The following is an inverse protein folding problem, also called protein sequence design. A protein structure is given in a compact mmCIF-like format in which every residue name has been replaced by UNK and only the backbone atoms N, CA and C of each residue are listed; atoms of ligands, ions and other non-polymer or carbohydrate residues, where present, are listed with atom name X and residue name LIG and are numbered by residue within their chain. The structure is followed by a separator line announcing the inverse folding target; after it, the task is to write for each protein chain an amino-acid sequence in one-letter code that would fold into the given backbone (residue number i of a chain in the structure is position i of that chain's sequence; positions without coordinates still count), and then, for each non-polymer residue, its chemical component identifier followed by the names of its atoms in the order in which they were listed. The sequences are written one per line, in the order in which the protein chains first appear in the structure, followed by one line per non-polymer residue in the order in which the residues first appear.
data_IF_069981301068
#
_entry.id   IF_069981301068
#
_cell.length_a   1.000
_cell.length_b   1.000
_cell.length_c   1.000
_cell.angle_alpha   90.00
_cell.angle_beta   90.00
_cell.angle_gamma   90.00
#
_symmetry.space_group_name_H-M   'P 1'
#
loop_
_entity.id
_entity.type
_entity.pdbx_description
1 polymer ?
#
# COMPACT_ATOMS: atom_id res chain seq x y z
N UNK A 1 7.59 17.38 -20.82
CA UNK A 1 6.79 16.97 -20.19
C UNK A 1 5.74 17.81 -19.42
N UNK A 2 4.79 18.20 -19.19
CA UNK A 2 3.52 19.05 -18.94
C UNK A 2 2.89 18.67 -17.19
N UNK A 3 2.59 18.55 -16.48
CA UNK A 3 2.13 17.79 -15.53
C UNK A 3 0.69 18.19 -15.34
N UNK A 4 -0.41 17.46 -15.93
CA UNK A 4 -1.96 17.81 -16.39
C UNK A 4 -2.76 17.88 -14.83
N UNK A 5 -2.31 17.31 -13.45
CA UNK A 5 -3.05 16.96 -12.72
C UNK A 5 -1.74 16.92 -11.60
N UNK A 6 -1.90 17.02 -10.69
CA UNK A 6 -0.55 16.69 -9.64
C UNK A 6 -0.86 15.99 -8.55
N UNK A 7 -2.27 15.66 -7.88
CA UNK A 7 -2.92 14.90 -7.30
C UNK A 7 -3.85 14.45 -7.53
N UNK A 8 -3.54 12.60 -8.30
CA UNK A 8 -4.37 12.01 -9.24
C UNK A 8 -5.83 11.43 -8.12
N UNK A 9 -5.23 11.14 -7.24
CA UNK A 9 -5.52 9.91 -6.18
C UNK A 9 -4.51 9.65 -5.40
N UNK A 10 -5.06 8.67 -4.51
CA UNK A 10 -4.49 7.86 -3.42
C UNK A 10 -4.20 6.04 -3.72
N UNK A 11 -2.98 6.04 -3.71
CA UNK A 11 -2.53 4.59 -3.98
C UNK A 11 -2.65 3.78 -1.58
N UNK A 12 -2.95 2.68 -2.26
CA UNK A 12 -2.70 1.62 -0.71
C UNK A 12 -0.96 1.25 -0.83
N UNK A 13 -0.58 1.16 0.16
CA UNK A 13 1.04 0.41 0.33
C UNK A 13 0.59 -1.39 -0.97
N UNK A 14 -0.75 -1.78 -0.79
CA UNK A 14 -1.04 -2.98 -1.20
C UNK A 14 -1.17 -3.03 -2.58
N UNK A 15 -1.58 -2.11 -3.40
CA UNK A 15 -1.77 -1.50 -4.48
C UNK A 15 -0.65 -0.98 -5.48
N UNK A 16 0.39 -0.49 -4.68
CA UNK A 16 1.24 -0.45 -5.20
C UNK A 16 2.28 -0.99 -5.04
N UNK A 17 2.60 -2.30 -4.12
CA UNK A 17 2.79 -3.84 -3.87
C UNK A 17 2.68 -4.66 -5.13
N UNK A 18 1.18 -4.71 -5.32
CA UNK A 18 0.45 -5.91 -6.69
C UNK A 18 1.12 -5.13 -8.03
N UNK A 19 1.39 -3.84 -8.08
CA UNK A 19 1.65 -3.44 -9.01
C UNK A 19 3.39 -3.47 -9.23
N UNK A 20 4.18 -3.44 -8.24
CA UNK A 20 5.52 -3.83 -8.77
C UNK A 20 5.81 -4.88 -8.55
N UNK A 21 5.06 -6.10 -8.06
CA UNK A 21 4.66 -7.31 -8.33
C UNK A 21 4.83 -7.77 -9.62
N UNK A 22 4.11 -7.66 -10.43
CA UNK A 22 3.46 -7.13 -11.72
C UNK A 22 4.37 -6.88 -12.35
N UNK A 23 5.28 -5.79 -12.35
CA UNK A 23 6.54 -5.43 -13.28
C UNK A 23 7.71 -6.14 -13.07
N UNK A 24 7.63 -7.41 -12.11
CA UNK A 24 8.33 -7.95 -12.10
C UNK A 24 9.70 -7.84 -11.10
N UNK A 25 9.14 -6.53 -10.06
CA UNK A 25 10.19 -6.46 -8.85
C UNK A 25 9.94 -7.62 -7.57
N UNK A 26 11.22 -8.00 -7.22
CA UNK A 26 11.68 -8.56 -6.61
C UNK A 26 12.64 -8.21 -5.37
N UNK A 27 12.64 -9.08 -4.20
CA UNK A 27 13.84 -9.11 -3.12
C UNK A 27 15.45 -9.02 -3.55
N UNK A 28 15.77 -10.00 -4.37
CA UNK A 28 16.94 -10.56 -5.02
C UNK A 28 17.56 -9.09 -5.88
N UNK A 29 18.48 -8.40 -5.29
CA UNK A 29 19.22 -6.98 -6.11
C UNK A 29 19.75 -7.91 -7.62
N UNK A 30 19.82 -9.00 -7.98
CA UNK A 30 20.61 -9.64 -8.81
C UNK A 30 19.15 -10.08 -10.03
N UNK A 31 17.98 -10.56 -9.00
CA UNK A 31 16.89 -10.90 -9.84
C UNK A 31 16.18 -9.75 -10.20
N UNK A 32 16.71 -8.30 -10.33
CA UNK A 32 15.51 -7.40 -10.21
C UNK A 32 16.20 -6.63 -11.84
N UNK A 33 17.66 -7.02 -12.24
CA UNK A 33 18.43 -7.18 -13.23
C UNK A 33 17.87 -6.86 -14.78
N UNK A 34 17.35 -5.45 -15.62
CA UNK A 34 16.71 -5.06 -16.14
C UNK A 34 15.59 -4.94 -17.07
N UNK A 35 14.49 -5.57 -15.58
CA UNK A 35 13.26 -5.58 -15.26
C UNK A 35 12.59 -4.29 -14.57
N UNK A 36 13.04 -3.94 -13.80
CA UNK A 36 12.77 -2.45 -12.96
C UNK A 36 13.83 -1.25 -12.45
N UNK A 37 13.40 -0.28 -12.17
CA UNK A 37 14.16 0.30 -11.78
C UNK A 37 14.70 0.14 -10.28
N UNK A 38 15.88 0.53 -9.69
CA UNK A 38 16.73 -0.08 -8.40
C UNK A 38 15.79 0.79 -7.16
N UNK A 39 15.13 2.05 -7.65
CA UNK A 39 14.18 2.65 -6.58
C UNK A 39 12.86 1.34 -6.59
N UNK A 40 12.73 0.78 -7.70
CA UNK A 40 11.44 0.21 -7.29
C UNK A 40 11.60 -1.31 -6.74
N UNK A 41 12.80 -1.84 -6.60
CA UNK A 41 12.79 -2.86 -5.72
C UNK A 41 13.13 -2.44 -4.42
N UNK A 42 13.67 -1.33 -4.08
CA UNK A 42 13.88 -0.67 -2.63
C UNK A 42 12.41 -0.31 -2.08
N UNK A 43 11.45 0.48 -3.16
CA UNK A 43 10.49 0.59 -2.09
C UNK A 43 9.41 -0.94 -2.36
N UNK A 44 9.69 -1.80 -3.29
CA UNK A 44 9.20 -3.15 -2.82
C UNK A 44 9.54 -4.05 -1.49
N UNK A 45 10.71 -4.12 -1.38
CA UNK A 45 11.48 -4.32 -0.64
C UNK A 45 10.92 -4.09 0.88
N UNK A 46 10.61 -1.77 1.07
CA UNK A 46 10.18 -1.46 1.85
C UNK A 46 8.58 -1.99 2.83
N UNK A 47 8.13 -1.97 1.19
CA UNK A 47 6.33 -2.68 1.68
C UNK A 47 6.27 -4.00 2.07
N UNK A 48 7.67 -4.93 1.60
CA UNK A 48 7.24 -6.02 1.86
C UNK A 48 8.05 -6.14 3.89
N UNK A 49 8.69 -5.28 4.34
CA UNK A 49 8.26 -5.49 5.35
C UNK A 49 7.18 -4.45 6.64
N UNK A 50 6.15 -4.25 5.46
CA UNK A 50 5.22 -3.75 5.97
C UNK A 50 3.98 -4.30 6.21
N UNK A 51 3.38 -4.39 7.36
CA UNK A 51 1.72 -5.15 7.47
C UNK A 51 1.26 -5.10 6.05
N UNK A 52 1.16 -4.42 5.09
CA UNK A 52 0.33 -4.50 4.09
C UNK A 52 1.19 -5.65 2.93
N UNK A 53 2.02 -6.78 3.35
CA UNK A 53 2.23 -7.21 2.61
C UNK A 53 1.47 -8.98 2.25
N UNK A 54 0.85 -9.03 3.68
CA UNK A 54 -0.22 -10.23 3.93
C UNK A 54 -1.38 -9.87 3.76
N UNK A 55 -1.90 -8.83 2.99
CA UNK A 55 -3.07 -8.27 3.18
C UNK A 55 -3.72 -8.82 1.79
N UNK A 56 -4.94 -9.10 1.60
CA UNK A 56 -5.67 -9.50 -0.02
C UNK A 56 -6.72 -8.48 -0.50
N UNK A 57 -7.21 -8.85 -1.65
CA UNK A 57 -7.77 -7.34 -2.06
C UNK A 57 -9.30 -7.75 -1.45
N UNK A 58 -9.70 -8.44 -1.14
CA UNK A 58 -10.99 -8.87 -0.49
C UNK A 58 -10.68 -8.76 1.05
N UNK A 59 -9.90 -8.51 2.11
CA UNK A 59 -9.65 -8.10 3.40
C UNK A 59 -9.77 -6.61 3.05
N UNK A 60 -9.43 -6.00 2.09
CA UNK A 60 -9.28 -4.48 1.64
C UNK A 60 -10.72 -4.20 1.48
N UNK A 61 -11.41 -4.57 0.74
CA UNK A 61 -12.85 -4.56 0.37
C UNK A 61 -13.46 -4.91 1.15
N UNK A 62 -13.36 -5.79 2.09
CA UNK A 62 -14.63 -5.50 2.83
C UNK A 62 -14.20 -4.75 4.13
N UNK A 63 -13.12 -4.31 4.20
CA UNK A 63 -12.59 -3.31 5.49
C UNK A 63 -13.07 -2.19 4.83
N UNK A 64 -12.98 -1.33 3.58
CA UNK A 64 -13.76 -0.59 3.13
C UNK A 64 -15.45 -0.22 3.43
N UNK A 65 -15.86 -1.33 2.46
CA UNK A 65 -17.27 -1.59 2.84
C UNK A 65 -17.81 -1.59 4.42
N UNK A 66 -17.26 -2.04 5.64
CA UNK A 66 -17.73 -2.00 6.93
C UNK A 66 -17.53 -0.37 6.98
N UNK A 67 -16.50 0.15 6.62
CA UNK A 67 -16.21 1.57 7.14
C UNK A 67 -16.84 2.68 6.69
N UNK A 68 -17.73 1.80 5.27
CA UNK A 68 -19.14 3.18 5.14
C UNK A 68 -20.02 3.30 6.44
N UNK A 69 -20.43 2.75 7.57
CA UNK A 69 -20.72 3.18 8.57
C UNK A 69 -20.28 3.81 9.36
N UNK A 70 -19.16 4.15 9.36
CA UNK A 70 -18.24 5.02 10.51
C UNK A 70 -17.94 6.21 9.45
N UNK A 71 -17.69 7.29 10.31
CA UNK A 71 -17.93 8.76 9.55
C UNK A 71 -16.12 8.97 9.57
N UNK A 72 -15.31 7.83 8.76
CA UNK A 72 -14.09 8.25 8.09
C UNK A 72 -13.47 8.67 7.41
N UNK A 73 -12.66 9.44 7.41
CA UNK A 73 -11.71 10.30 6.72
C UNK A 73 -11.29 9.26 5.18
N UNK A 74 -11.20 9.51 4.16
CA UNK A 74 -10.54 8.90 3.52
C UNK A 74 -9.08 8.46 3.72
N UNK A 75 -8.22 9.57 4.16
CA UNK A 75 -6.64 9.04 5.28
C UNK A 75 -6.61 8.42 6.26
N UNK A 76 -7.58 8.29 6.78
CA UNK A 76 -7.87 7.34 8.01
C UNK A 76 -7.77 5.93 7.25
N UNK A 77 -9.02 5.66 6.55
CA UNK A 77 -8.96 4.84 5.87
C UNK A 77 -7.52 3.93 5.21
N UNK A 78 -7.20 5.18 4.30
CA UNK A 78 -5.63 4.54 3.87
C UNK A 78 -4.55 4.33 4.88
N UNK A 79 -4.62 5.23 6.26
CA UNK A 79 -3.69 4.61 7.10
C UNK A 79 -4.21 2.94 7.62
N UNK A 80 -4.98 3.06 7.87
CA UNK A 80 -5.40 1.98 8.66
C UNK A 80 -5.41 0.54 7.84
N UNK A 81 -5.68 0.56 6.24
CA UNK A 81 -5.30 -0.40 5.69
C UNK A 81 -3.92 -0.36 5.44
N UNK A 82 -3.16 0.93 6.00
CA UNK A 82 -1.83 0.65 5.02
C UNK A 82 -0.79 0.06 6.94
N UNK A 83 -1.22 0.34 7.69
CA UNK A 83 -0.63 0.24 9.14
C UNK A 83 -1.02 -1.33 9.50
N UNK A 84 -2.57 -1.53 9.36
CA UNK A 84 -3.59 -2.91 9.93
C UNK A 84 -2.97 -3.01 11.40
N UNK A 85 -3.24 -1.94 11.88
CA UNK A 85 -3.43 -1.50 13.72
C UNK A 85 -4.26 -3.32 14.23
N UNK A 86 -3.00 -3.31 15.33
CA UNK A 86 -3.75 -4.83 15.44
C UNK A 86 -4.10 -4.18 17.28
N UNK A 87 -3.97 -3.50 18.01
CA UNK A 87 -4.69 -3.21 19.02
C UNK A 87 -5.25 -1.60 19.04
N UNK A 88 -5.47 -1.84 19.82
CA UNK A 88 -6.93 -0.41 20.33
C UNK A 88 -6.05 0.45 20.39
N UNK A 89 -4.66 0.94 20.80
CA UNK A 89 -3.63 1.95 21.30
C UNK A 89 -3.15 2.51 19.67
N UNK A 90 -3.30 1.58 18.83
CA UNK A 90 -2.17 1.14 17.51
C UNK A 90 -3.34 1.94 16.49
N UNK A 91 -4.68 2.15 16.70
CA UNK A 91 -5.87 2.31 16.00
C UNK A 91 -6.32 3.70 16.53
N UNK A 92 -5.68 4.23 17.37
CA UNK A 92 -5.84 5.61 17.97
C UNK A 92 -4.84 6.54 17.49
N UNK A 93 -3.72 5.85 17.13
CA UNK A 93 -2.50 6.26 16.48
C UNK A 93 -2.52 6.54 15.04
N UNK A 94 -3.65 6.22 14.09
CA UNK A 94 -3.62 5.92 12.89
C UNK A 94 -4.84 6.98 12.19
N UNK A 95 -5.73 6.75 13.30
CA UNK A 95 -7.01 7.60 13.23
C UNK A 95 -6.66 8.83 13.76
#
# INVERSE_FOLDING_TARGET
MKIQKANAGVLTNFEVLDFLRSRGAKIDPMGCLGAVAVSECKVYEYILKTPACNQTRESIYEFVKRSEGFRLAEADKLNVINWRPSSTADAYAVL
#
